data_IF_533453737672
#
_entry.id   IF_533453737672
#
_cell.length_a   1.000
_cell.length_b   1.000
_cell.length_c   1.000
_cell.angle_alpha   90.00
_cell.angle_beta   90.00
_cell.angle_gamma   90.00
#
_symmetry.space_group_name_H-M   'P 1'
#
loop_
_entity.id
_entity.type
_entity.pdbx_description
1 polymer ?
#
# COMPACT_ATOMS: atom_id res chain seq x y z
N UNK A 1 -27.97 -20.98 61.16
CA UNK A 1 -26.74 -21.66 60.85
C UNK A 1 -26.31 -21.18 58.92
N UNK A 2 -25.42 -20.23 59.11
CA UNK A 2 -25.45 -19.22 57.92
C UNK A 2 -25.03 -20.68 56.30
N UNK A 3 -25.64 -20.01 55.31
CA UNK A 3 -25.67 -20.55 54.03
C UNK A 3 -24.27 -19.93 53.06
N UNK A 4 -23.56 -20.99 52.44
CA UNK A 4 -22.86 -20.57 51.10
C UNK A 4 -23.19 -21.24 50.67
N UNK A 5 -23.31 -20.02 49.65
CA UNK A 5 -23.69 -20.33 47.83
C UNK A 5 -22.58 -20.31 47.10
N UNK A 6 -21.64 -20.79 46.53
CA UNK A 6 -20.65 -20.30 45.25
C UNK A 6 -21.31 -19.33 44.81
N UNK A 7 -20.88 -18.26 44.26
CA UNK A 7 -21.08 -17.25 43.20
C UNK A 7 -20.14 -17.81 41.80
N UNK A 8 -20.53 -18.68 40.67
CA UNK A 8 -19.78 -18.52 39.80
C UNK A 8 -19.75 -17.68 39.03
N UNK A 9 -18.31 -16.70 38.61
CA UNK A 9 -18.22 -15.54 37.88
C UNK A 9 -18.01 -16.74 36.49
N UNK A 10 -18.89 -16.55 35.45
CA UNK A 10 -18.82 -17.09 34.20
C UNK A 10 -17.85 -15.40 33.43
N UNK A 11 -16.71 -15.65 33.16
CA UNK A 11 -15.90 -14.72 32.06
C UNK A 11 -16.30 -14.82 31.06
N UNK A 12 -16.87 -13.72 30.11
CA UNK A 12 -17.54 -13.16 29.16
C UNK A 12 -16.09 -13.40 28.44
N UNK A 13 -15.59 -14.22 28.00
CA UNK A 13 -14.69 -13.83 26.65
C UNK A 13 -15.54 -13.35 25.36
N UNK A 14 -15.40 -11.94 25.23
CA UNK A 14 -15.95 -11.25 24.32
C UNK A 14 -14.85 -11.36 23.17
N UNK A 15 -14.97 -12.09 22.14
CA UNK A 15 -14.54 -11.86 21.26
C UNK A 15 -14.54 -10.83 20.09
N UNK A 16 -14.03 -9.78 20.51
CA UNK A 16 -13.88 -8.69 20.07
C UNK A 16 -13.27 -8.90 17.84
N UNK A 17 -14.63 -9.34 17.35
CA UNK A 17 -14.37 -8.92 16.24
C UNK A 17 -14.41 -7.86 15.71
N UNK A 18 -13.32 -7.45 15.82
CA UNK A 18 -12.58 -6.45 15.02
C UNK A 18 -12.59 -6.21 13.59
N UNK A 19 -13.62 -5.59 12.90
CA UNK A 19 -13.87 -5.57 11.44
C UNK A 19 -12.51 -4.85 11.43
N UNK A 20 -11.88 -5.82 10.46
CA UNK A 20 -10.12 -5.25 9.72
C UNK A 20 -10.90 -4.26 8.78
N UNK A 21 -10.47 -3.02 9.61
CA UNK A 21 -10.57 -1.52 8.45
C UNK A 21 -9.60 -1.61 7.75
N UNK A 22 -9.54 -1.36 6.86
CA UNK A 22 -8.23 -1.62 5.54
C UNK A 22 -7.14 -0.71 6.04
N UNK A 23 -5.50 -0.44 5.79
CA UNK A 23 -4.58 -0.07 6.65
C UNK A 23 -4.99 1.72 5.66
N UNK A 24 -4.59 2.62 6.60
CA UNK A 24 -4.67 4.09 6.12
C UNK A 24 -3.86 3.92 4.68
N UNK A 25 -2.56 3.48 4.67
CA UNK A 25 -1.23 3.56 3.37
C UNK A 25 -2.31 2.58 2.47
N UNK A 26 -2.65 1.27 3.11
CA UNK A 26 -3.02 0.98 1.58
C UNK A 26 -4.24 1.71 0.65
N UNK A 27 -5.02 1.76 1.53
CA UNK A 27 -6.48 3.12 1.22
C UNK A 27 -5.99 3.93 0.35
N UNK A 28 -4.78 4.58 0.90
CA UNK A 28 -4.19 6.12 0.00
C UNK A 28 -3.67 5.58 -1.17
N UNK A 29 -2.50 4.27 -0.99
CA UNK A 29 -2.02 4.08 -2.34
C UNK A 29 -3.36 3.47 -3.52
N UNK A 30 -4.09 2.66 -3.27
CA UNK A 30 -4.93 2.30 -4.21
C UNK A 30 -6.03 3.61 -4.75
N UNK A 31 -6.05 4.75 -4.30
CA UNK A 31 -7.07 5.56 -4.83
C UNK A 31 -5.75 6.46 -5.54
N UNK A 32 -4.63 6.71 -4.92
CA UNK A 32 -3.57 7.44 -5.38
C UNK A 32 -2.99 6.51 -6.71
N UNK A 33 -2.96 5.45 -7.06
CA UNK A 33 -2.34 4.41 -8.16
C UNK A 33 -3.86 4.27 -8.99
N UNK A 34 -4.99 4.71 -8.68
CA UNK A 34 -6.37 4.59 -9.39
C UNK A 34 -6.31 3.34 -9.62
N UNK A 35 -6.35 2.37 -8.53
CA UNK A 35 -6.90 1.11 -8.13
C UNK A 35 -8.18 0.86 -7.65
N UNK A 36 -8.91 2.10 -7.40
CA UNK A 36 -9.97 2.00 -7.08
C UNK A 36 -11.40 1.94 -7.98
N UNK A 37 -10.35 2.18 -9.11
CA UNK A 37 -11.31 2.52 -10.29
C UNK A 37 -11.81 0.74 -11.03
N UNK A 38 -11.01 0.07 -10.35
CA UNK A 38 -10.63 -1.95 -10.70
C UNK A 38 -12.22 -2.51 -10.12
N UNK A 39 -12.70 -2.22 -9.17
CA UNK A 39 -13.66 -3.30 -8.73
C UNK A 39 -14.54 -2.03 -7.18
N UNK A 40 -15.65 -1.59 -7.74
CA UNK A 40 -16.76 -0.90 -7.00
C UNK A 40 -16.81 -1.12 -5.79
N UNK A 41 -16.01 -2.22 -4.90
CA UNK A 41 -15.97 -2.82 -3.43
C UNK A 41 -14.65 -2.64 -3.09
N UNK A 42 -13.75 -1.66 -3.95
CA UNK A 42 -12.22 -1.79 -3.53
C UNK A 42 -11.93 -1.74 -1.94
N UNK A 43 -13.24 -1.07 -1.43
CA UNK A 43 -12.53 -0.68 0.54
C UNK A 43 -12.63 -1.91 1.31
N UNK A 44 -12.92 -3.19 0.51
CA UNK A 44 -13.64 -4.15 1.11
C UNK A 44 -12.79 -5.55 0.14
N UNK A 45 -11.76 -5.54 -0.91
CA UNK A 45 -11.66 -6.40 -1.40
C UNK A 45 -9.88 -6.25 -1.33
N UNK A 46 -9.48 -7.29 -0.58
CA UNK A 46 -8.24 -7.47 -0.65
C UNK A 46 -7.44 -7.37 -2.00
N UNK A 47 -8.33 -7.96 -2.45
CA UNK A 47 -7.73 -8.60 -4.35
C UNK A 47 -7.70 -7.12 -5.18
N UNK A 48 -7.62 -6.17 -4.50
CA UNK A 48 -7.48 -4.68 -5.67
C UNK A 48 -5.85 -4.32 -5.38
N UNK A 49 -5.40 -4.11 -4.13
CA UNK A 49 -4.10 -4.15 -3.93
C UNK A 49 -3.88 -5.20 -2.43
N UNK A 50 -2.79 -6.40 -3.30
CA UNK A 50 -2.53 -7.08 -1.66
C UNK A 50 -1.11 -6.24 -0.46
N UNK A 51 -1.19 -6.98 0.56
CA UNK A 51 -0.09 -6.18 1.53
C UNK A 51 1.43 -6.55 0.63
N UNK A 52 1.74 -7.79 -0.06
CA UNK A 52 3.01 -7.85 -0.39
C UNK A 52 3.12 -6.95 -1.46
N UNK A 53 2.28 -5.67 -1.55
CA UNK A 53 2.91 -4.81 -2.26
C UNK A 53 3.85 -4.03 -1.68
N UNK A 54 4.01 -3.96 -0.96
CA UNK A 54 5.20 -3.12 0.42
C UNK A 54 5.62 -4.09 1.26
N UNK A 55 4.78 -5.30 1.62
CA UNK A 55 6.01 -6.28 3.02
C UNK A 55 5.79 -7.60 1.57
N UNK A 56 7.14 -7.81 2.45
CA UNK A 56 7.22 -9.35 2.58
C UNK A 56 6.08 -10.62 3.06
N UNK A 57 5.36 -10.14 3.85
CA UNK A 57 3.86 -10.90 4.31
C UNK A 57 2.98 -10.53 4.15
N UNK A 58 2.04 -11.57 3.56
CA UNK A 58 0.82 -11.77 3.04
C UNK A 58 -0.21 -10.89 4.11
N UNK A 59 0.21 -11.04 5.37
CA UNK A 59 -0.46 -10.14 6.76
C UNK A 59 -0.25 -8.77 6.90
N UNK A 60 0.55 -8.12 5.94
CA UNK A 60 1.40 -7.04 5.88
C UNK A 60 2.32 -7.04 7.11
N UNK A 61 2.47 -5.79 7.71
CA UNK A 61 3.89 -5.82 8.87
C UNK A 61 5.41 -6.33 8.25
N UNK A 62 6.03 -5.94 9.21
CA UNK A 62 7.50 -6.42 8.89
C UNK A 62 7.60 -7.74 8.10
N UNK A 63 8.51 -8.36 7.46
CA UNK A 63 9.68 -7.34 6.97
C UNK A 63 9.29 -6.77 5.24
N UNK A 64 9.70 -5.93 5.68
CA UNK A 64 9.45 -4.86 4.39
C UNK A 64 9.76 -5.35 2.84
N UNK A 65 9.19 -5.52 1.91
CA UNK A 65 10.05 -5.86 0.47
C UNK A 65 10.71 -4.44 -0.10
N UNK A 66 11.85 -4.68 -1.20
CA UNK A 66 12.46 -3.35 -1.67
C UNK A 66 11.94 -2.02 -2.00
N UNK A 67 10.13 -2.32 -2.54
CA UNK A 67 9.65 -1.34 -2.53
C UNK A 67 9.16 -0.62 -1.37
N UNK A 68 8.53 -1.20 -0.08
CA UNK A 68 8.11 -0.77 1.12
C UNK A 68 9.53 -0.25 1.73
N UNK A 69 10.82 -0.76 1.32
CA UNK A 69 12.00 -0.22 1.53
C UNK A 69 12.55 0.85 1.25
N UNK A 70 12.02 1.33 -0.55
CA UNK A 70 11.81 2.45 -0.59
C UNK A 70 11.28 3.78 -0.20
N UNK A 71 9.79 3.41 0.26
CA UNK A 71 8.73 4.19 0.92
C UNK A 71 9.62 4.56 2.29
N UNK A 72 10.01 3.62 3.11
CA UNK A 72 10.74 3.95 4.53
C UNK A 72 11.65 4.99 4.21
N UNK A 73 12.86 4.85 3.04
CA UNK A 73 13.42 5.99 2.74
C UNK A 73 13.20 6.99 2.30
N UNK A 74 11.74 7.23 1.90
CA UNK A 74 11.40 8.44 1.46
C UNK A 74 10.73 9.03 2.94
N UNK A 75 10.19 8.56 3.51
CA UNK A 75 9.66 8.75 4.89
C UNK A 75 10.90 9.19 6.31
N UNK A 76 11.95 8.65 5.43
CA UNK A 76 13.20 9.24 6.94
C UNK A 76 13.90 10.52 6.00
N UNK A 77 13.65 10.76 4.43
CA UNK A 77 14.42 11.88 3.97
C UNK A 77 13.63 12.78 4.11
N UNK A 78 12.19 12.76 4.58
CA UNK A 78 11.09 14.21 4.72
C UNK A 78 10.41 13.32 5.88
N UNK A 79 10.04 13.62 7.00
CA UNK A 79 9.87 12.88 8.30
C UNK A 79 8.65 13.56 7.92
N UNK A 80 8.54 15.06 7.87
CA UNK A 80 6.65 15.81 7.48
C UNK A 80 5.67 15.08 6.42
N UNK A 81 6.29 14.52 5.70
CA UNK A 81 5.54 13.67 4.42
C UNK A 81 4.60 13.35 4.96
N UNK A 82 3.37 13.64 4.19
CA UNK A 82 2.24 12.46 4.19
C UNK A 82 2.68 10.98 3.64
N UNK A 83 2.17 10.12 3.66
CA UNK A 83 2.17 8.73 2.53
C UNK A 83 2.16 9.16 1.06
N UNK A 84 0.84 10.23 0.56
CA UNK A 84 1.06 10.06 -0.70
C UNK A 84 1.79 11.23 -1.22
N UNK A 85 2.79 12.10 -0.23
CA UNK A 85 3.70 13.02 -1.15
C UNK A 85 5.03 11.66 -1.06
N UNK A 86 5.20 11.16 -0.14
CA UNK A 86 6.34 9.77 -0.26
C UNK A 86 6.06 9.23 -1.12
N UNK A 87 4.73 8.36 -1.53
CA UNK A 87 4.58 7.79 -2.80
C UNK A 87 5.05 8.17 -4.29
N UNK A 88 4.82 9.63 -4.30
CA UNK A 88 4.59 10.36 -5.05
C UNK A 88 6.25 10.79 -5.38
N UNK A 89 7.30 10.74 -4.69
CA UNK A 89 8.26 11.20 -4.31
C UNK A 89 9.26 9.95 -5.16
N UNK A 90 8.60 8.61 -4.58
CA UNK A 90 9.47 7.48 -4.76
C UNK A 90 8.94 7.18 -6.03
N UNK A 91 7.87 7.29 -6.78
CA UNK A 91 7.50 6.89 -8.02
C UNK A 91 8.35 8.10 -9.04
N UNK A 92 8.29 9.13 -8.55
CA UNK A 92 9.14 10.64 -9.58
C UNK A 92 10.54 9.97 -9.09
N UNK A 93 10.85 9.76 -8.52
CA UNK A 93 12.52 9.52 -8.45
C UNK A 93 13.38 8.43 -9.99
N UNK A 94 11.96 7.71 -10.17
CA UNK A 94 12.09 6.72 -11.45
C UNK A 94 13.06 5.39 -10.85
N UNK A 95 13.40 5.13 -9.47
CA UNK A 95 13.85 3.62 -9.09
C UNK A 95 13.12 2.28 -9.43
N UNK A 96 13.97 1.84 -9.41
CA UNK A 96 13.46 -0.11 -9.63
C UNK A 96 14.33 -0.13 -8.77
N UNK A 97 13.54 -0.75 -7.63
CA UNK A 97 13.30 -1.15 -6.71
C UNK A 97 14.30 -2.70 -5.91
N UNK A 98 13.71 -3.20 -6.53
CA UNK A 98 14.19 -5.08 -7.04
C UNK A 98 15.04 -5.24 -7.94
N UNK A 99 15.05 -4.33 -8.77
CA UNK A 99 16.43 -4.75 -9.53
C UNK A 99 16.09 -5.65 -10.79
N UNK A 100 14.79 -5.89 -11.10
CA UNK A 100 15.00 -6.61 -12.48
C UNK A 100 14.77 -5.70 -13.63
N UNK A 101 14.97 -4.62 -13.61
CA UNK A 101 14.90 -3.97 -14.90
C UNK A 101 13.92 -2.95 -15.57
N UNK A 102 12.84 -3.26 -14.42
CA UNK A 102 11.51 -1.75 -14.84
C UNK A 102 11.55 -0.98 -13.55
N UNK A 103 11.43 -0.03 -14.08
CA UNK A 103 10.78 1.30 -13.11
C UNK A 103 9.73 1.26 -12.39
N UNK A 104 9.94 1.33 -10.98
CA UNK A 104 8.66 1.21 -9.90
C UNK A 104 7.21 1.28 -10.79
N UNK A 105 7.42 2.61 -11.03
CA UNK A 105 6.17 3.20 -11.19
C UNK A 105 5.66 2.79 -12.96
N UNK A 106 6.41 2.16 -13.56
CA UNK A 106 6.21 1.40 -14.87
C UNK A 106 5.84 -0.02 -14.55
N UNK A 107 6.01 -0.71 -13.79
CA UNK A 107 5.60 -1.76 -13.05
C UNK A 107 4.18 -1.73 -12.65
N UNK A 108 3.78 -0.52 -11.34
CA UNK A 108 2.82 -0.87 -11.27
C UNK A 108 1.30 0.24 -12.14
N UNK A 109 1.96 0.63 -13.07
CA UNK A 109 1.44 1.18 -14.58
C UNK A 109 0.87 -0.23 -15.12
N UNK A 110 1.93 -1.54 -15.13
CA UNK A 110 1.58 -2.62 -15.75
C UNK A 110 0.89 -3.78 -15.05
N UNK A 111 0.27 -3.25 -13.71
CA UNK A 111 -0.14 -4.12 -13.03
C UNK A 111 1.08 -5.37 -11.97
N UNK A 112 1.74 -4.74 -11.79
CA UNK A 112 3.29 -5.85 -11.55
C UNK A 112 3.42 -5.08 -10.15
N UNK A 113 4.55 -5.65 -9.44
CA UNK A 113 4.48 -5.81 -8.39
C UNK A 113 6.06 -5.24 -8.16
N UNK A 114 6.27 -4.29 -7.98
CA UNK A 114 7.78 -3.32 -7.85
C UNK A 114 8.99 -3.55 -6.63
N UNK A 115 8.17 -4.91 -5.75
CA UNK A 115 9.29 -5.17 -4.62
C UNK A 115 9.21 -6.53 -4.31
N UNK A 116 9.04 -6.83 -5.94
CA UNK A 116 9.48 -8.81 -6.36
C UNK A 116 9.39 -9.15 -7.65
N UNK A 117 10.88 -9.03 -7.71
CA UNK A 117 11.46 -9.34 -8.86
C UNK A 117 10.72 -10.48 -9.45
N UNK A 118 10.29 -11.28 -9.28
CA UNK A 118 9.49 -12.14 -10.12
C UNK A 118 8.20 -11.51 -10.91
N UNK A 119 7.59 -10.43 -10.51
CA UNK A 119 6.71 -10.12 -10.85
C UNK A 119 7.14 -8.93 -11.22
N UNK A 120 7.05 -9.13 -12.99
CA UNK A 120 7.53 -7.84 -13.87
C UNK A 120 6.46 -8.00 -14.85
N UNK A 121 6.67 -7.00 -15.42
CA UNK A 121 5.86 -7.36 -17.59
C UNK A 121 6.47 -8.22 -18.20
N UNK A 122 5.58 -9.24 -19.12
CA UNK A 122 5.97 -10.00 -20.11
C UNK A 122 6.27 -9.33 -21.12
N UNK A 123 6.63 -7.84 -21.49
CA UNK A 123 6.96 -7.44 -22.62
C UNK A 123 7.65 -6.61 -22.31
N UNK A 124 8.90 -6.03 -23.32
CA UNK A 124 9.87 -5.49 -23.14
C UNK A 124 9.70 -3.81 -22.75
N UNK A 125 10.08 -3.45 -21.76
CA UNK A 125 10.43 -2.50 -20.86
C UNK A 125 10.04 -1.35 -21.81
N UNK A 126 11.05 -1.13 -23.16
CA UNK A 126 10.28 -0.06 -23.92
C UNK A 126 8.78 0.21 -24.75
N UNK A 127 8.63 -0.89 -24.62
CA UNK A 127 7.27 -0.63 -25.43
C UNK A 127 6.07 -0.37 -24.35
N UNK A 128 6.53 -1.07 -22.93
CA UNK A 128 5.48 -0.28 -21.51
C UNK A 128 6.01 1.08 -21.07
N UNK A 129 7.13 0.94 -21.35
CA UNK A 129 7.28 2.64 -20.59
C UNK A 129 6.80 3.62 -21.54
N UNK A 130 6.64 3.37 -23.15
CA UNK A 130 5.69 4.22 -24.04
C UNK A 130 4.08 4.40 -23.76
N UNK A 131 4.45 3.20 -23.75
CA UNK A 131 2.69 3.70 -22.92
C UNK A 131 1.94 4.26 -21.47
N UNK A 132 3.37 4.04 -20.54
CA UNK A 132 3.21 4.68 -19.84
C UNK A 132 3.58 6.10 -20.10
N UNK A 133 4.68 6.69 -20.51
CA UNK A 133 4.42 8.18 -20.87
C UNK A 133 3.29 8.32 -21.29
N UNK A 134 2.83 8.02 -22.69
CA UNK A 134 1.86 8.60 -23.01
C UNK A 134 0.49 8.37 -22.14
N UNK A 135 0.23 7.72 -20.91
CA UNK A 135 -0.71 7.56 -19.95
C UNK A 135 -0.25 9.09 -18.57
N UNK A 136 0.53 9.74 -19.38
CA UNK A 136 1.19 10.55 -18.09
C UNK A 136 2.28 10.23 -17.50
N UNK A 137 2.81 9.39 -17.54
CA UNK A 137 4.15 8.58 -16.56
C UNK A 137 3.78 9.21 -15.04
N UNK A 138 4.69 9.63 -14.40
CA UNK A 138 4.70 9.88 -13.09
C UNK A 138 3.90 10.77 -12.48
N UNK A 139 3.26 12.02 -13.38
CA UNK A 139 2.66 12.58 -13.26
C UNK A 139 1.15 12.15 -13.00
N UNK A 140 1.02 11.19 -13.53
CA UNK A 140 -0.51 10.53 -13.33
C UNK A 140 -0.92 10.22 -11.93
N UNK A 141 0.30 10.00 -11.07
CA UNK A 141 0.40 9.39 -9.42
C UNK A 141 0.47 10.86 -8.55
N UNK A 142 0.24 11.78 -8.75
CA UNK A 142 0.74 13.21 -8.50
C UNK A 142 -0.52 12.60 -6.94
N UNK A 143 -0.41 13.03 -5.73
CA UNK A 143 -1.09 13.37 -4.98
C UNK A 143 -2.41 13.78 -4.76
N UNK A 144 -3.40 13.09 -4.05
CA UNK A 144 -4.62 13.69 -4.54
C UNK A 144 -5.08 15.36 -4.12
N UNK A 145 -5.62 16.50 -4.48
CA UNK A 145 -5.56 17.33 -4.41
C UNK A 145 -6.54 17.71 -2.68
N UNK A 146 -6.09 18.43 -1.60
CA UNK A 146 -6.95 18.34 -0.40
C UNK A 146 -6.10 17.51 0.57
N UNK A 147 -5.49 16.13 0.17
CA UNK A 147 -4.44 15.67 1.76
C UNK A 147 -3.49 16.24 2.42
N UNK A 148 -2.82 17.61 2.23
CA UNK A 148 -2.37 18.69 2.78
C UNK A 148 -2.77 18.35 4.69
N UNK A 149 -0.90 18.17 4.98
CA UNK A 149 -1.05 17.56 6.57
C UNK A 149 -2.39 16.60 7.21
N UNK A 150 -2.21 16.19 8.37
CA UNK A 150 -2.81 15.94 9.79
C UNK A 150 -3.34 17.24 10.20
N UNK A 151 -4.77 16.95 9.90
CA UNK A 151 -5.29 17.82 10.66
C UNK A 151 -5.38 17.51 12.26
N UNK A 152 -4.58 17.74 13.25
CA UNK A 152 -4.22 17.62 14.30
C UNK A 152 -5.88 17.05 15.07
N UNK A 153 -5.57 15.85 15.51
CA UNK A 153 -6.28 15.74 17.20
C UNK A 153 -5.85 15.92 18.21
#
# INVERSE_FOLDING_TARGET
MRRILPLLAAAALGTLGGTLAMPQFRAAAIVQLHYDKLDPLWQYSGKVMSCTFCHVGKGGGAPWNPFGQALQKGFASNPRANFSQVLSAVLQANGDADGDGYPDAVEIFARTLPGDPASHPDRPLAEVQAEYDAAGGAAQYAPPKGQGAPKGR
#
